data_IF_765680899340
#
_entry.id   IF_765680899340
#
_cell.length_a   1.000
_cell.length_b   1.000
_cell.length_c   1.000
_cell.angle_alpha   90.00
_cell.angle_beta   90.00
_cell.angle_gamma   90.00
#
_symmetry.space_group_name_H-M   'P 1'
#
loop_
_entity.id
_entity.type
_entity.pdbx_description
1 polymer ?
#
# COMPACT_ATOMS: atom_id res chain seq x y z
N UNK A 1 18.84 -7.67 -27.57
CA UNK A 1 19.09 -8.20 -26.04
C UNK A 1 18.30 -8.12 -25.27
N UNK A 2 16.88 -8.65 -25.01
CA UNK A 2 16.03 -7.83 -24.15
C UNK A 2 16.40 -7.55 -22.83
N UNK A 3 16.54 -6.41 -22.24
CA UNK A 3 17.14 -6.33 -20.70
C UNK A 3 16.17 -6.80 -19.76
N UNK A 4 16.88 -7.42 -18.83
CA UNK A 4 15.62 -8.29 -17.42
C UNK A 4 14.90 -7.60 -17.39
N UNK A 5 13.76 -8.17 -16.80
CA UNK A 5 12.50 -7.97 -16.27
C UNK A 5 13.03 -7.58 -14.44
N UNK A 6 13.18 -5.98 -13.93
CA UNK A 6 13.39 -5.45 -12.95
C UNK A 6 12.61 -6.51 -11.69
N UNK A 7 13.46 -7.60 -10.93
CA UNK A 7 12.88 -8.14 -10.23
C UNK A 7 11.44 -7.33 -9.06
N UNK A 8 10.53 -7.96 -9.00
CA UNK A 8 9.25 -7.49 -8.45
C UNK A 8 9.61 -6.98 -6.73
N UNK A 9 10.03 -5.66 -6.61
CA UNK A 9 9.92 -5.13 -5.95
C UNK A 9 8.25 -4.75 -5.36
N UNK A 10 8.10 -5.50 -4.49
CA UNK A 10 6.75 -5.60 -3.76
C UNK A 10 6.10 -4.32 -3.36
N UNK A 11 6.00 -3.46 -3.90
CA UNK A 11 5.71 -2.05 -4.09
C UNK A 11 4.70 -1.78 -2.99
N UNK A 12 5.03 -1.59 -1.39
CA UNK A 12 4.58 -1.31 -0.54
C UNK A 12 3.22 -1.05 -0.97
N UNK A 13 2.35 -1.45 -0.44
CA UNK A 13 1.06 -0.76 -1.09
C UNK A 13 0.29 0.20 -0.26
N UNK A 14 -0.18 1.33 -0.15
CA UNK A 14 -0.91 1.99 0.37
C UNK A 14 -2.11 0.99 0.33
N UNK A 15 -2.41 1.81 1.83
CA UNK A 15 -4.07 1.54 2.18
C UNK A 15 -5.26 1.59 1.35
N UNK A 16 -6.21 0.89 1.81
CA UNK A 16 -7.54 1.12 0.46
C UNK A 16 -7.80 3.02 0.77
N UNK A 17 -7.51 3.18 2.25
CA UNK A 17 -8.47 4.87 2.18
C UNK A 17 -7.15 5.71 1.34
N UNK A 18 -5.50 5.75 1.85
CA UNK A 18 -4.95 6.67 0.75
C UNK A 18 -4.71 6.03 -0.90
N UNK A 19 -5.06 4.83 -0.57
CA UNK A 19 -5.60 4.67 -2.84
C UNK A 19 -6.85 4.73 -3.41
N UNK A 20 -7.64 4.95 -2.70
CA UNK A 20 -9.20 5.71 -2.65
C UNK A 20 -8.79 6.85 -2.98
N UNK A 21 -8.31 7.79 -2.06
CA UNK A 21 -8.21 9.66 -2.24
C UNK A 21 -6.73 9.87 -2.97
N UNK A 22 -5.61 9.10 -3.47
CA UNK A 22 -4.28 8.95 -4.30
C UNK A 22 -3.57 10.11 -3.36
N UNK A 23 -3.60 9.75 -2.29
CA UNK A 23 -2.69 10.36 -1.27
C UNK A 23 -1.12 9.41 -0.92
N UNK A 24 -0.12 9.80 -0.24
CA UNK A 24 1.00 9.36 0.18
C UNK A 24 0.61 8.51 1.43
N UNK A 25 0.77 7.55 1.25
CA UNK A 25 0.20 6.10 2.62
C UNK A 25 1.92 5.97 3.08
N UNK A 26 2.16 6.45 4.30
CA UNK A 26 3.36 6.41 5.53
C UNK A 26 2.25 5.42 6.65
N UNK A 27 3.19 4.30 6.80
CA UNK A 27 3.13 3.14 7.45
C UNK A 27 3.76 4.18 8.93
N UNK A 28 3.24 3.78 10.04
CA UNK A 28 4.00 4.35 11.36
C UNK A 28 4.57 2.53 11.58
N UNK A 29 5.60 3.06 12.40
CA UNK A 29 6.17 1.80 12.94
C UNK A 29 5.54 0.63 13.80
N UNK A 30 6.03 -0.69 13.42
CA UNK A 30 5.25 -1.85 13.39
C UNK A 30 5.02 -2.29 14.84
N UNK A 31 4.98 -1.49 15.93
CA UNK A 31 4.72 -1.36 17.21
C UNK A 31 3.43 -0.94 17.48
N UNK A 32 2.70 -0.61 16.16
CA UNK A 32 1.51 0.24 16.60
C UNK A 32 0.27 -0.96 16.31
N UNK A 33 -0.38 -1.51 17.68
CA UNK A 33 -1.69 -2.34 17.47
C UNK A 33 -2.81 -1.84 16.71
N UNK A 34 -2.81 -0.78 16.30
CA UNK A 34 -4.12 -0.19 15.35
C UNK A 34 -3.51 -0.79 13.61
N UNK A 35 -2.13 -0.69 13.61
CA UNK A 35 -1.83 -0.94 12.22
C UNK A 35 -2.25 0.13 11.16
N UNK A 36 -2.76 1.48 11.68
CA UNK A 36 -3.09 2.09 10.74
C UNK A 36 -2.17 3.45 10.19
N UNK A 37 -2.14 3.37 9.06
CA UNK A 37 -1.00 4.84 8.18
C UNK A 37 -1.55 6.02 8.91
N UNK A 38 0.10 6.62 8.80
CA UNK A 38 -0.34 8.32 9.76
C UNK A 38 -1.11 9.10 9.36
N UNK A 39 -1.57 8.99 8.28
CA UNK A 39 -2.55 9.83 7.42
C UNK A 39 -4.08 9.09 7.81
N UNK A 40 -4.71 8.09 8.61
CA UNK A 40 -5.63 7.39 9.00
C UNK A 40 -5.59 7.38 10.32
N UNK A 41 -4.26 7.73 10.95
CA UNK A 41 -4.30 7.85 12.84
C UNK A 41 -5.20 9.25 12.31
N UNK A 42 -4.18 10.16 12.06
CA UNK A 42 -3.69 11.94 12.27
C UNK A 42 -5.39 12.19 11.86
N UNK A 43 -6.39 11.68 10.91
CA UNK A 43 -7.68 11.75 10.85
C UNK A 43 -8.43 10.86 10.97
N UNK A 44 -8.30 10.29 12.61
CA UNK A 44 -8.68 9.34 13.66
C UNK A 44 -9.83 8.37 12.23
N UNK A 45 -9.12 8.00 11.68
CA UNK A 45 -9.88 6.84 10.19
C UNK A 45 -10.09 5.33 11.09
N UNK A 46 -11.05 4.65 11.22
CA UNK A 46 -11.37 3.18 11.75
C UNK A 46 -11.09 2.73 10.60
N UNK A 47 -10.56 1.52 10.23
CA UNK A 47 -10.43 0.64 8.48
C UNK A 47 -9.45 1.40 7.65
N UNK A 48 -8.21 1.52 8.18
CA UNK A 48 -7.00 1.65 7.62
C UNK A 48 -6.70 -0.17 7.66
N UNK A 49 -6.95 -0.49 6.25
CA UNK A 49 -6.86 -1.68 5.52
C UNK A 49 -5.98 -2.03 4.49
N UNK A 50 -4.59 -2.95 4.68
CA UNK A 50 -3.34 -3.07 3.43
C UNK A 50 -3.93 -3.66 2.74
N UNK A 51 -4.02 -3.38 1.19
CA UNK A 51 -4.25 -5.18 0.48
C UNK A 51 -2.85 -5.99 0.47
N UNK A 52 -3.23 -6.96 0.91
CA UNK A 52 -2.50 -8.18 0.69
C UNK A 52 -2.19 -8.79 -0.83
N UNK A 53 -3.15 -8.43 -1.66
CA UNK A 53 -2.99 -8.70 -3.23
C UNK A 53 -2.65 -7.90 -4.19
N UNK A 54 -1.40 -7.79 -4.82
CA UNK A 54 -1.45 -6.82 -5.85
C UNK A 54 -1.76 -7.40 -7.40
N UNK A 55 -2.80 -6.77 -7.83
CA UNK A 55 -3.53 -7.17 -9.27
C UNK A 55 -3.04 -6.29 -10.27
N UNK A 56 -1.68 -5.94 -9.77
CA UNK A 56 -0.89 -5.34 -11.16
C UNK A 56 -0.11 -6.29 -11.76
N UNK A 57 0.07 -6.14 -13.39
CA UNK A 57 0.96 -7.47 -13.66
C UNK A 57 -0.23 -8.45 -13.95
N UNK A 58 -1.62 -8.61 -13.80
CA UNK A 58 -2.28 -9.51 -14.57
C UNK A 58 -2.80 -9.20 -15.76
N UNK A 59 -2.88 -8.33 -16.20
CA UNK A 59 -2.95 -7.60 -17.99
C UNK A 59 -2.07 -8.90 -18.70
N UNK A 60 -2.31 -9.87 -18.61
CA UNK A 60 -1.77 -10.49 -19.96
C UNK A 60 -3.00 -10.68 -21.04
N UNK A 61 -1.93 -9.96 -22.05
CA UNK A 61 -3.12 -10.07 -23.22
C UNK A 61 -1.75 -11.06 -24.19
#
# INVERSE_FOLDING_TARGET
ANARRPDSKKQVMACLFCRARKIGCVRPSEDAPDQTCNQCSRRKRTGCRYPTQSRRGHHAR
#
